data_IF_868388811091
#
_entry.id   IF_868388811091
#
_cell.length_a   1.000
_cell.length_b   1.000
_cell.length_c   1.000
_cell.angle_alpha   90.00
_cell.angle_beta   90.00
_cell.angle_gamma   90.00
#
_symmetry.space_group_name_H-M   'P 1'
#
loop_
_entity.id
_entity.type
_entity.pdbx_description
1 polymer ?
#
# COMPACT_ATOMS: atom_id res chain seq x y z
N UNK A 1 -9.81 15.55 -12.84
CA UNK A 1 -10.83 14.89 -12.22
C UNK A 1 -10.54 13.33 -12.81
N UNK A 2 -9.58 12.66 -13.38
CA UNK A 2 -8.80 11.49 -13.62
C UNK A 2 -8.91 10.28 -12.57
N UNK A 3 -8.01 10.93 -11.86
CA UNK A 3 -7.38 9.98 -10.48
C UNK A 3 -8.78 9.21 -9.40
N UNK A 4 -9.42 10.70 -9.32
CA UNK A 4 -11.16 9.83 -8.63
C UNK A 4 -11.82 8.95 -9.66
N UNK A 5 -11.91 9.23 -10.36
CA UNK A 5 -12.56 7.72 -11.26
C UNK A 5 -11.60 6.12 -11.31
N UNK A 6 -10.55 6.62 -11.54
CA UNK A 6 -9.55 5.56 -11.43
C UNK A 6 -9.75 4.47 -10.18
N UNK A 7 -9.03 5.22 -9.07
CA UNK A 7 -10.00 5.08 -7.71
C UNK A 7 -11.18 4.12 -7.41
N UNK A 8 -12.10 5.02 -7.69
CA UNK A 8 -13.49 4.31 -7.72
C UNK A 8 -13.80 3.25 -8.50
N UNK A 9 -13.42 2.80 -9.55
CA UNK A 9 -13.39 2.18 -10.87
C UNK A 9 -13.21 0.97 -9.88
N UNK A 10 -11.34 0.91 -9.04
CA UNK A 10 -10.93 -0.36 -8.35
C UNK A 10 -11.13 -0.42 -7.31
N UNK A 11 -11.98 0.08 -6.78
CA UNK A 11 -12.57 -0.32 -5.56
C UNK A 11 -13.69 -0.88 -5.89
N UNK A 12 -14.60 -1.37 -6.72
CA UNK A 12 -15.63 -1.59 -6.75
C UNK A 12 -15.06 -2.69 -7.70
N UNK A 13 -14.06 -3.07 -8.41
CA UNK A 13 -13.71 -4.80 -9.09
C UNK A 13 -13.29 -5.37 -7.99
N UNK A 14 -12.40 -4.60 -6.57
CA UNK A 14 -11.37 -5.09 -5.66
C UNK A 14 -12.64 -5.97 -4.69
N UNK A 15 -13.70 -4.87 -4.57
CA UNK A 15 -14.79 -5.64 -3.76
C UNK A 15 -15.89 -6.75 -4.14
N UNK A 16 -15.94 -6.65 -5.69
CA UNK A 16 -16.36 -7.92 -6.23
C UNK A 16 -15.46 -8.99 -6.00
N UNK A 17 -14.09 -8.99 -6.60
CA UNK A 17 -13.15 -10.06 -6.12
C UNK A 17 -13.31 -10.57 -4.96
N UNK A 18 -13.28 -9.41 -4.14
CA UNK A 18 -12.94 -9.96 -2.06
C UNK A 18 -14.72 -11.13 -1.89
N UNK A 19 -15.73 -10.59 -2.53
CA UNK A 19 -17.17 -11.40 -2.62
C UNK A 19 -16.82 -12.36 -3.10
N UNK A 20 -16.56 -12.62 -4.06
CA UNK A 20 -16.16 -14.28 -5.13
C UNK A 20 -15.75 -14.96 -4.36
N UNK A 21 -14.39 -14.78 -3.49
CA UNK A 21 -13.79 -15.76 -3.08
C UNK A 21 -14.32 -15.70 -1.75
N UNK A 22 -15.07 -14.89 -0.91
CA UNK A 22 -15.99 -15.21 -0.11
C UNK A 22 -17.45 -16.22 -0.22
N UNK A 23 -17.82 -15.82 -1.71
CA UNK A 23 -18.83 -17.31 -2.09
C UNK A 23 -18.53 -18.12 -2.32
N UNK A 24 -17.14 -18.35 -2.36
CA UNK A 24 -16.59 -19.80 -2.91
C UNK A 24 -15.72 -20.44 -1.86
N UNK A 25 -16.25 -19.75 -0.45
CA UNK A 25 -15.60 -20.26 0.69
C UNK A 25 -13.80 -20.00 0.66
N UNK A 26 -13.28 -19.49 -0.29
CA UNK A 26 -12.16 -19.17 -0.01
C UNK A 26 -11.52 -17.97 0.95
N UNK A 27 -11.99 -18.40 1.93
CA UNK A 27 -11.43 -16.92 3.16
C UNK A 27 -10.39 -16.53 3.17
N UNK A 28 -9.62 -17.16 3.18
CA UNK A 28 -8.15 -16.86 3.08
C UNK A 28 -7.96 -15.90 1.99
N UNK A 29 -8.03 -16.08 0.73
CA UNK A 29 -8.12 -15.51 -0.23
C UNK A 29 -8.30 -14.18 -0.54
N UNK A 30 -10.21 -13.84 0.28
CA UNK A 30 -10.52 -12.58 0.49
C UNK A 30 -10.28 -11.78 1.77
N UNK A 31 -9.58 -12.52 2.60
CA UNK A 31 -9.04 -11.82 3.39
C UNK A 31 -7.61 -11.12 3.10
N UNK A 32 -6.98 -11.80 1.96
CA UNK A 32 -5.60 -11.39 1.07
C UNK A 32 -6.20 -10.12 0.42
N UNK A 33 -6.95 -10.16 -0.42
CA UNK A 33 -7.69 -9.39 -1.50
C UNK A 33 -7.69 -8.17 -0.44
N UNK A 34 -8.78 -7.99 0.69
CA UNK A 34 -8.93 -7.37 1.42
C UNK A 34 -7.91 -6.36 2.01
N UNK A 35 -6.57 -7.31 2.07
CA UNK A 35 -5.68 -6.28 2.93
C UNK A 35 -4.33 -5.29 1.81
N UNK A 36 -4.59 -5.81 0.67
CA UNK A 36 -3.92 -5.67 -0.67
C UNK A 36 -4.85 -4.28 -0.66
N UNK A 37 -6.14 -4.38 -1.18
CA UNK A 37 -7.19 -3.46 -1.54
C UNK A 37 -6.98 -1.80 -0.61
N UNK A 38 -6.98 -2.54 0.74
CA UNK A 38 -6.21 -1.33 1.99
C UNK A 38 -5.12 -0.41 1.49
N UNK A 39 -4.19 -1.49 0.81
CA UNK A 39 -2.76 -1.38 1.20
C UNK A 39 -2.84 -0.09 0.13
N UNK A 40 -3.53 -0.32 -1.39
CA UNK A 40 -3.71 0.32 -2.57
C UNK A 40 -4.84 1.76 -2.43
N UNK A 41 -5.25 1.26 -0.90
CA UNK A 41 -6.42 2.93 -1.08
C UNK A 41 -5.39 3.72 0.21
N UNK A 42 -4.19 3.76 0.84
CA UNK A 42 -3.79 4.06 1.62
C UNK A 42 -2.92 4.96 0.62
N UNK A 43 -1.98 3.99 0.25
CA UNK A 43 -0.99 4.37 -0.74
C UNK A 43 -1.72 5.95 -1.81
N UNK A 44 -2.70 5.49 -2.59
CA UNK A 44 -3.62 6.62 -3.41
C UNK A 44 -3.64 7.44 -2.60
N UNK A 45 -4.54 7.46 -1.26
CA UNK A 45 -4.38 9.06 -0.30
C UNK A 45 -3.40 9.46 -0.21
N UNK A 46 -2.35 8.95 0.73
CA UNK A 46 -0.77 9.37 0.46
C UNK A 46 -0.40 10.17 -0.23
N UNK A 47 -0.25 9.30 -1.25
CA UNK A 47 0.10 10.14 -2.96
C UNK A 47 -0.99 11.16 -2.94
N UNK A 48 -2.10 11.49 -3.02
CA UNK A 48 -3.11 12.29 -3.46
C UNK A 48 -2.69 13.58 -2.25
N UNK A 49 -2.06 13.27 -1.06
CA UNK A 49 -2.07 14.12 0.28
C UNK A 49 -0.80 15.22 -0.40
N UNK A 50 0.45 14.34 -1.04
CA UNK A 50 1.70 14.94 -0.85
C UNK A 50 1.98 14.59 -2.09
N UNK A 51 1.56 14.67 -3.50
CA UNK A 51 1.80 14.74 -4.66
C UNK A 51 2.47 15.77 -5.15
N UNK A 52 3.61 15.64 -5.71
CA UNK A 52 4.62 16.68 -5.92
C UNK A 52 5.93 16.61 -5.21
N UNK A 53 5.78 17.75 -3.60
CA UNK A 53 6.92 17.25 -2.81
C UNK A 53 7.09 16.17 -2.21
N UNK A 54 6.95 14.67 -2.68
CA UNK A 54 7.12 13.49 -2.10
C UNK A 54 7.20 12.40 -3.74
N UNK A 55 8.60 11.97 -3.52
CA UNK A 55 8.54 10.83 -4.54
C UNK A 55 8.01 9.41 -4.35
N UNK A 56 6.99 9.06 -5.34
CA UNK A 56 6.58 7.66 -4.72
C UNK A 56 6.99 6.62 -5.76
N UNK A 57 7.44 5.74 -5.44
CA UNK A 57 7.59 4.49 -6.01
C UNK A 57 7.04 3.07 -5.91
N UNK A 58 6.84 2.47 -6.57
CA UNK A 58 6.20 1.22 -7.66
C UNK A 58 6.91 0.10 -6.72
N UNK A 59 8.13 0.08 -6.20
CA UNK A 59 8.74 -0.92 -5.32
C UNK A 59 10.03 -0.78 -4.55
N UNK A 60 9.92 -1.28 -3.95
CA UNK A 60 10.82 -1.12 -2.19
C UNK A 60 10.11 0.10 -1.54
N UNK A 61 11.35 1.29 -1.25
CA UNK A 61 10.75 2.37 -0.77
C UNK A 61 9.88 3.04 -1.29
N UNK A 62 8.60 2.82 -0.63
CA UNK A 62 7.32 3.64 -1.16
C UNK A 62 7.52 5.35 -1.23
N UNK A 63 8.46 6.20 -0.67
CA UNK A 63 8.11 7.74 -0.68
C UNK A 63 9.38 7.77 -0.30
N UNK A 64 9.78 8.81 -1.35
CA UNK A 64 11.00 9.65 -0.98
C UNK A 64 10.94 10.68 -0.68
N UNK A 65 12.08 11.91 0.11
CA UNK A 65 11.34 13.02 0.38
C UNK A 65 12.76 13.36 0.04
N UNK A 66 12.53 14.07 -1.45
CA UNK A 66 14.03 14.66 -2.29
C UNK A 66 14.39 16.21 -1.30
N UNK A 67 13.84 16.55 -0.44
CA UNK A 67 14.57 17.82 0.61
C UNK A 67 15.54 17.19 1.45
N UNK A 68 14.96 16.05 2.10
CA UNK A 68 15.82 15.69 3.29
C UNK A 68 16.03 14.44 3.31
N UNK A 69 15.96 13.63 1.99
CA UNK A 69 16.29 12.48 1.71
C UNK A 69 16.15 11.48 2.18
N UNK A 70 14.69 11.71 3.05
CA UNK A 70 13.86 10.59 4.16
C UNK A 70 13.40 10.08 3.30
N UNK A 71 13.60 8.36 3.75
CA UNK A 71 13.03 7.44 2.61
C UNK A 71 11.75 7.07 3.56
N UNK A 72 10.70 6.41 3.24
CA UNK A 72 9.51 6.10 4.34
C UNK A 72 8.75 4.79 3.21
N UNK A 73 8.28 3.72 4.13
CA UNK A 73 7.86 2.09 3.55
C UNK A 73 6.27 2.40 4.14
N UNK A 74 5.69 1.97 3.16
CA UNK A 74 3.75 1.93 4.43
C UNK A 74 3.72 0.49 3.71
N UNK A 75 3.61 -0.04 4.98
CA UNK A 75 3.33 -1.38 4.86
C UNK A 75 1.82 -1.49 5.89
N UNK A 76 0.99 -2.83 5.40
CA UNK A 76 0.19 -3.16 5.76
C UNK A 76 0.37 -3.50 7.40
N UNK A 77 1.39 -3.26 8.72
CA UNK A 77 1.65 -3.69 9.58
C UNK A 77 1.77 -5.37 9.99
N UNK A 78 1.80 -6.14 8.83
CA UNK A 78 2.09 -8.20 9.28
C UNK A 78 3.02 -8.29 9.54
N UNK A 79 3.37 -9.23 10.47
CA UNK A 79 5.02 -9.82 11.55
C UNK A 79 5.53 -9.92 9.83
N UNK A 80 4.49 -10.49 8.35
CA UNK A 80 5.53 -11.24 7.46
C UNK A 80 6.23 -9.19 6.58
N UNK A 81 5.49 -8.26 7.10
CA UNK A 81 5.98 -6.96 6.38
C UNK A 81 7.17 -6.25 7.49
N UNK A 82 6.93 -6.43 8.43
CA UNK A 82 7.96 -6.49 9.47
C UNK A 82 8.99 -6.70 9.63
N UNK A 83 9.38 -8.42 9.40
CA UNK A 83 10.28 -8.80 8.98
C UNK A 83 11.28 -9.33 7.97
N UNK A 84 10.10 -8.43 6.47
CA UNK A 84 10.82 -7.51 5.41
C UNK A 84 11.43 -6.55 6.00
N UNK A 85 10.72 -5.54 6.86
CA UNK A 85 11.47 -4.43 6.62
C UNK A 85 12.51 -4.49 7.72
N UNK A 86 12.84 -5.60 8.74
CA UNK A 86 13.58 -5.47 9.74
C UNK A 86 15.22 -5.87 8.82
N UNK A 87 14.82 -6.67 7.80
CA UNK A 87 16.01 -7.32 6.44
C UNK A 87 16.78 -6.68 6.07
N UNK A 88 15.57 -5.40 5.33
CA UNK A 88 16.22 -4.58 4.73
C UNK A 88 16.77 -2.58 5.25
N UNK A 89 16.64 -2.60 6.97
CA UNK A 89 17.70 -1.87 7.84
C UNK A 89 18.21 -2.42 7.55
N UNK A 90 18.94 -3.60 7.15
CA UNK A 90 20.44 -4.06 7.52
C UNK A 90 21.33 -3.34 6.49
N UNK A 91 20.59 -2.93 5.60
CA UNK A 91 21.16 -2.04 4.53
C UNK A 91 20.71 -0.30 4.01
N UNK A 92 19.86 -0.21 4.92
CA UNK A 92 19.04 0.93 4.21
C UNK A 92 18.13 1.80 5.25
N UNK A 93 18.22 2.87 5.59
CA UNK A 93 17.56 4.28 6.67
C UNK A 93 16.50 4.43 5.91
N UNK A 94 15.28 4.16 6.67
CA UNK A 94 13.77 4.42 6.09
C UNK A 94 13.11 4.53 7.43
N UNK A 95 11.43 4.95 7.19
CA UNK A 95 10.70 4.88 8.40
C UNK A 95 9.64 4.26 7.86
N UNK A 96 9.18 3.69 8.92
CA UNK A 96 8.06 2.54 8.47
C UNK A 96 6.76 3.62 8.69
N UNK A 97 5.70 3.42 7.77
CA UNK A 97 4.13 3.95 8.30
C UNK A 97 3.67 2.50 8.15
N UNK A 98 2.72 2.28 9.13
CA UNK A 98 2.01 1.39 9.50
C UNK A 98 0.49 1.46 9.57
N UNK A 99 -0.98 0.64 9.20
CA UNK A 99 -1.96 0.80 9.26
C UNK A 99 -3.01 -0.41 9.42
#
# INVERSE_FOLDING_TARGET
>A
MTLLLMGYLGLQTERAAIRDAEKQGEYWLARLLEREARGRFVHARLKQRFDGPLQFKHQGVDVVDPKTGRQYEILAGTESNLARHGRRMAGEFFRMLTF
#
